data_IF_464431904373
#
_entry.id   IF_464431904373
#
_cell.length_a   1.000
_cell.length_b   1.000
_cell.length_c   1.000
_cell.angle_alpha   90.00
_cell.angle_beta   90.00
_cell.angle_gamma   90.00
#
_symmetry.space_group_name_H-M   'P 1'
#
loop_
_entity.id
_entity.type
_entity.pdbx_description
1 polymer ?
#
# COMPACT_ATOMS: atom_id res chain seq x y z
N UNK A 1 16.98 -29.20 55.63
CA UNK A 1 17.44 -27.92 55.24
C UNK A 1 16.43 -27.47 54.05
N UNK A 2 15.41 -26.95 55.03
CA UNK A 2 14.32 -26.61 53.97
C UNK A 2 14.55 -24.96 53.23
N UNK A 3 14.20 -24.50 51.63
CA UNK A 3 14.31 -23.22 51.47
C UNK A 3 13.42 -23.20 50.05
N UNK A 4 12.68 -22.75 50.60
CA UNK A 4 11.41 -21.64 50.02
C UNK A 4 11.22 -21.27 48.95
N UNK A 5 9.92 -21.85 48.14
CA UNK A 5 9.71 -21.17 46.69
C UNK A 5 9.16 -20.06 47.12
N UNK A 6 9.33 -19.09 46.53
CA UNK A 6 8.43 -17.62 46.16
C UNK A 6 7.18 -17.72 45.10
N UNK A 7 5.96 -17.86 45.71
CA UNK A 7 4.92 -17.71 45.17
C UNK A 7 4.50 -16.06 45.16
N UNK A 8 4.60 -15.61 44.23
CA UNK A 8 3.76 -14.36 43.77
C UNK A 8 2.93 -14.41 42.97
N UNK A 9 1.68 -14.45 43.88
CA UNK A 9 0.40 -13.91 43.78
C UNK A 9 0.03 -12.35 43.85
N UNK A 10 -0.75 -12.17 42.90
CA UNK A 10 -1.17 -10.72 43.28
C UNK A 10 -1.54 -10.03 41.63
N UNK A 11 -2.31 -9.38 41.25
CA UNK A 11 -3.83 -8.60 41.98
C UNK A 11 -4.72 -8.93 41.24
N UNK A 12 -5.72 -9.54 41.46
CA UNK A 12 -7.04 -9.50 40.97
C UNK A 12 -7.99 -8.48 41.63
N UNK A 13 -7.84 -6.79 41.08
CA UNK A 13 -9.03 -6.62 41.44
C UNK A 13 -9.97 -6.12 40.50
N UNK A 14 -11.20 -6.86 41.13
CA UNK A 14 -12.30 -6.35 40.88
C UNK A 14 -13.01 -5.22 40.85
N UNK A 15 -13.42 -4.30 40.31
CA UNK A 15 -14.40 -2.97 40.56
C UNK A 15 -15.47 -3.89 39.61
N UNK A 16 -16.81 -3.85 40.36
CA UNK A 16 -18.10 -4.21 40.32
C UNK A 16 -18.96 -3.01 40.61
N UNK A 17 -20.06 -2.11 40.21
CA UNK A 17 -20.92 -1.43 40.61
C UNK A 17 -20.91 -0.44 41.95
N UNK A 18 -21.10 1.06 41.39
CA UNK A 18 -22.54 1.38 41.37
C UNK A 18 -21.84 2.82 41.10
N UNK A 19 -22.81 3.25 39.87
CA UNK A 19 -23.32 4.91 39.85
C UNK A 19 -24.32 5.06 38.89
N UNK A 20 -25.30 5.55 40.16
CA UNK A 20 -26.79 6.20 39.53
C UNK A 20 -26.71 6.62 37.79
N UNK A 21 -27.93 6.33 37.23
CA UNK A 21 -28.30 6.89 36.06
C UNK A 21 -28.59 8.35 36.32
N UNK A 22 -28.03 9.39 35.42
CA UNK A 22 -28.32 10.96 35.47
C UNK A 22 -27.96 10.92 33.96
N UNK A 23 -29.18 11.49 33.61
CA UNK A 23 -29.06 12.33 32.13
C UNK A 23 -27.73 13.06 31.57
N UNK A 24 -27.35 13.20 30.70
CA UNK A 24 -26.44 14.12 30.08
C UNK A 24 -26.67 14.65 29.70
N UNK A 25 -26.67 16.18 28.97
CA UNK A 25 -27.52 17.00 27.72
C UNK A 25 -26.25 16.89 26.57
N UNK A 26 -26.68 17.10 25.37
CA UNK A 26 -26.00 17.17 24.39
C UNK A 26 -24.48 18.20 24.62
N UNK A 27 -23.35 18.02 25.10
CA UNK A 27 -22.35 18.41 24.65
C UNK A 27 -21.34 18.54 23.19
N UNK A 28 -21.44 19.66 22.54
CA UNK A 28 -20.60 19.67 21.26
C UNK A 28 -19.50 19.27 21.32
N UNK A 29 -19.26 18.63 20.13
CA UNK A 29 -17.51 17.84 19.95
C UNK A 29 -16.44 18.73 19.48
N UNK A 30 -16.04 19.37 20.38
CA UNK A 30 -14.91 20.27 20.17
C UNK A 30 -13.50 19.60 19.77
N UNK A 31 -13.35 18.50 18.77
CA UNK A 31 -11.78 18.43 18.10
C UNK A 31 -11.66 19.37 17.59
N UNK A 32 -10.90 19.87 18.61
CA UNK A 32 -9.39 20.98 17.78
C UNK A 32 -8.44 19.95 16.92
N UNK A 33 -8.73 20.46 16.15
CA UNK A 33 -7.37 21.00 15.11
C UNK A 33 -5.91 20.27 15.43
N UNK A 34 -5.28 19.06 15.47
CA UNK A 34 -4.07 18.68 14.40
C UNK A 34 -4.18 17.86 13.46
N UNK A 35 -4.82 18.68 12.14
CA UNK A 35 -4.61 18.19 11.18
C UNK A 35 -3.32 19.34 10.52
N UNK A 36 -2.13 18.16 10.48
CA UNK A 36 -0.92 18.48 9.79
C UNK A 36 -1.67 18.68 8.29
N UNK A 37 -0.47 19.38 7.05
CA UNK A 37 -1.00 19.40 5.80
C UNK A 37 -0.63 17.87 4.80
N UNK A 38 -2.02 17.20 4.93
CA UNK A 38 -1.47 15.98 4.03
C UNK A 38 -1.03 17.27 2.51
N UNK A 39 0.34 17.24 1.84
CA UNK A 39 0.53 17.35 0.64
C UNK A 39 0.17 16.59 -0.40
N UNK A 40 -0.74 16.99 -1.02
CA UNK A 40 -1.15 16.61 -2.39
C UNK A 40 -0.71 17.05 -3.20
N UNK A 41 0.09 16.47 -3.99
CA UNK A 41 1.30 16.52 -4.99
C UNK A 41 0.18 16.71 -6.36
N UNK A 42 0.32 18.02 -7.18
CA UNK A 42 -0.78 17.72 -8.34
C UNK A 42 -0.04 16.77 -9.13
N UNK A 43 -1.09 15.55 -9.34
CA UNK A 43 -1.02 15.28 -10.05
C UNK A 43 -0.56 15.48 -11.71
N UNK A 44 0.69 15.32 -12.37
CA UNK A 44 0.81 15.64 -13.82
C UNK A 44 0.08 14.86 -14.54
N UNK A 45 -0.82 15.04 -15.22
CA UNK A 45 -1.62 13.96 -15.88
C UNK A 45 -0.98 14.37 -17.72
N UNK A 46 -0.11 13.64 -17.81
CA UNK A 46 0.60 13.71 -19.27
C UNK A 46 -0.54 12.95 -20.16
N UNK A 47 -1.19 13.75 -20.77
CA UNK A 47 -1.74 13.69 -22.17
C UNK A 47 -0.56 13.06 -23.39
N UNK A 48 -1.34 12.22 -24.26
CA UNK A 48 -0.64 12.07 -25.45
C UNK A 48 0.71 10.66 -25.60
N UNK A 49 0.79 9.80 -26.36
CA UNK A 49 -0.17 8.95 -27.29
C UNK A 49 -0.05 7.51 -27.08
N UNK A 50 -0.99 7.17 -27.18
CA UNK A 50 -1.03 5.45 -27.60
C UNK A 50 -0.57 5.42 -28.96
N UNK A 51 0.26 4.88 -29.57
CA UNK A 51 0.56 4.23 -31.02
C UNK A 51 -0.31 3.53 -31.28
N UNK A 52 -1.46 3.81 -32.07
CA UNK A 52 -1.98 2.68 -32.92
C UNK A 52 -2.16 1.83 -33.40
N UNK A 53 -1.45 0.58 -32.74
CA UNK A 53 -0.82 -0.61 -33.92
C UNK A 53 -1.69 -0.98 -34.32
N UNK A 54 -1.41 -0.53 -36.02
CA UNK A 54 -2.30 -1.01 -36.99
C UNK A 54 -1.91 -2.69 -37.46
N UNK A 55 -3.65 -3.62 -36.99
CA UNK A 55 -3.42 -4.81 -37.54
C UNK A 55 -2.84 -5.32 -38.61
N UNK A 56 -1.58 -6.07 -39.04
CA UNK A 56 -0.94 -6.49 -40.47
C UNK A 56 -0.77 -7.83 -40.60
N UNK A 57 -1.54 -8.01 -41.47
CA UNK A 57 -1.92 -9.68 -42.19
C UNK A 57 -0.68 -10.70 -42.01
N UNK A 58 -1.08 -12.02 -41.22
CA UNK A 58 -0.05 -13.23 -41.55
C UNK A 58 0.37 -13.73 -42.48
N UNK A 59 1.75 -14.01 -42.63
CA UNK A 59 2.10 -14.97 -43.43
C UNK A 59 3.42 -14.87 -43.16
N UNK A 60 4.09 -17.15 -43.09
CA UNK A 60 5.34 -17.20 -43.25
C UNK A 60 5.98 -18.01 -42.02
N UNK A 61 5.14 -19.12 -41.72
CA UNK A 61 5.32 -20.16 -41.06
C UNK A 61 6.58 -21.04 -42.05
N UNK A 62 7.82 -20.63 -42.26
CA UNK A 62 9.01 -21.58 -42.62
C UNK A 62 10.46 -20.90 -42.67
N UNK A 63 11.64 -21.64 -41.99
CA UNK A 63 12.89 -21.65 -42.19
C UNK A 63 13.82 -20.38 -41.80
N UNK A 64 14.28 -20.57 -40.05
CA UNK A 64 15.50 -20.17 -40.52
C UNK A 64 16.30 -21.25 -39.12
N UNK A 65 16.68 -22.27 -39.73
CA UNK A 65 17.35 -23.83 -39.01
C UNK A 65 18.49 -23.14 -40.49
N UNK A 66 19.52 -22.22 -39.52
CA UNK A 66 21.02 -21.71 -40.61
C UNK A 66 21.88 -21.74 -39.32
N UNK A 67 22.50 -22.74 -39.15
CA UNK A 67 24.04 -23.53 -38.83
C UNK A 67 25.16 -21.52 -39.05
N UNK A 68 25.78 -21.07 -38.46
CA UNK A 68 26.38 -20.14 -38.88
C UNK A 68 27.42 -20.12 -37.87
N UNK A 69 28.10 -20.81 -37.94
CA UNK A 69 29.31 -20.92 -37.16
C UNK A 69 30.49 -19.54 -37.51
N UNK A 70 30.89 -19.50 -37.24
CA UNK A 70 32.19 -17.97 -36.63
C UNK A 70 32.26 -16.56 -36.53
N UNK A 71 32.22 -15.82 -35.42
CA UNK A 71 32.50 -14.53 -35.24
C UNK A 71 32.83 -14.15 -33.70
N UNK A 72 34.07 -14.47 -33.85
CA UNK A 72 34.96 -13.47 -32.54
C UNK A 72 34.41 -12.77 -31.35
N UNK A 73 34.41 -13.81 -30.36
CA UNK A 73 35.00 -13.66 -28.97
C UNK A 73 35.03 -11.90 -28.52
N UNK A 74 34.62 -11.25 -28.12
CA UNK A 74 34.57 -10.20 -26.98
C UNK A 74 34.70 -10.97 -25.51
N UNK A 75 35.86 -11.43 -25.36
CA UNK A 75 36.32 -11.50 -24.11
C UNK A 75 37.13 -10.87 -23.43
N UNK A 76 36.54 -10.10 -22.85
CA UNK A 76 37.41 -9.14 -21.47
C UNK A 76 36.98 -7.39 -21.36
N UNK A 77 36.46 -7.53 -20.06
CA UNK A 77 36.84 -5.82 -19.86
C UNK A 77 35.47 -5.26 -19.25
N UNK A 78 34.88 -5.49 -17.74
CA UNK A 78 35.10 -4.87 -16.49
C UNK A 78 33.47 -4.31 -16.29
N UNK A 79 32.55 -5.67 -15.94
CA UNK A 79 31.51 -4.73 -15.33
C UNK A 79 31.20 -5.73 -13.93
N UNK A 80 32.14 -6.46 -13.64
CA UNK A 80 32.68 -6.43 -12.05
C UNK A 80 32.82 -5.79 -10.55
N UNK A 81 33.24 -4.39 -11.36
CA UNK A 81 33.52 -3.31 -10.22
C UNK A 81 32.88 -2.39 -9.78
N UNK A 82 31.71 -2.11 -10.26
CA UNK A 82 30.62 -1.38 -10.26
C UNK A 82 29.70 -1.66 -8.60
N UNK A 83 29.58 -2.90 -8.03
CA UNK A 83 28.65 -3.64 -7.20
C UNK A 83 28.84 -3.51 -5.46
N UNK A 84 30.61 -3.35 -5.61
CA UNK A 84 30.69 -2.89 -3.90
C UNK A 84 30.43 -1.43 -3.34
N UNK A 85 29.39 -0.78 -4.09
CA UNK A 85 28.69 0.26 -3.77
C UNK A 85 28.59 -0.02 -1.89
N UNK A 86 29.54 0.30 -1.34
CA UNK A 86 30.05 0.05 0.46
C UNK A 86 28.91 -0.50 0.86
N UNK A 87 29.04 -1.82 1.47
CA UNK A 87 28.35 -2.59 1.97
C UNK A 87 28.36 -2.09 3.88
N UNK A 88 28.60 -0.74 3.47
CA UNK A 88 28.51 0.25 5.16
C UNK A 88 27.02 1.05 5.07
N UNK A 89 25.86 0.14 4.89
CA UNK A 89 24.85 1.13 4.87
C UNK A 89 24.47 1.13 6.16
N UNK A 90 23.72 1.99 6.56
CA UNK A 90 23.79 2.36 7.95
C UNK A 90 22.57 1.61 8.62
N UNK A 91 22.69 0.95 8.73
CA UNK A 91 21.91 -1.03 9.09
C UNK A 91 20.93 -0.12 10.25
N UNK A 92 21.11 1.32 11.37
CA UNK A 92 19.48 1.51 12.12
C UNK A 92 18.97 2.24 11.03
N UNK A 93 19.03 2.98 10.15
CA UNK A 93 18.61 3.49 9.06
C UNK A 93 17.65 2.15 8.67
N UNK A 94 18.74 1.23 7.86
CA UNK A 94 17.33 0.50 7.04
C UNK A 94 16.74 -0.42 7.99
N UNK A 95 16.96 -0.59 9.27
CA UNK A 95 16.14 -1.09 10.43
C UNK A 95 15.27 -0.45 10.45
N UNK A 96 14.64 1.03 10.76
CA UNK A 96 13.92 2.01 11.23
C UNK A 96 12.75 1.87 9.99
N UNK A 97 13.40 2.21 9.12
CA UNK A 97 12.89 2.05 7.28
C UNK A 97 11.96 0.85 7.89
N UNK A 98 12.23 -0.51 7.60
CA UNK A 98 11.21 -1.47 7.86
C UNK A 98 10.61 -1.88 8.92
N UNK A 99 10.86 -0.92 10.16
CA UNK A 99 9.96 -0.58 11.03
C UNK A 99 8.58 -0.11 11.01
N UNK A 100 9.00 1.12 10.41
CA UNK A 100 7.93 1.76 9.46
C UNK A 100 7.03 1.43 8.86
N UNK A 101 7.77 0.77 7.88
CA UNK A 101 7.02 0.35 6.84
C UNK A 101 6.31 -0.87 7.49
N UNK A 102 6.11 -1.56 8.02
CA UNK A 102 5.76 -2.64 8.84
C UNK A 102 4.51 -1.57 9.22
N UNK A 103 4.87 -0.81 10.30
CA UNK A 103 3.84 -0.13 11.23
C UNK A 103 2.65 0.83 9.66
N UNK A 104 3.14 1.03 8.75
CA UNK A 104 2.23 1.68 7.41
C UNK A 104 1.38 0.03 6.97
N UNK A 105 2.03 -1.17 6.89
CA UNK A 105 0.93 -1.99 6.76
C UNK A 105 0.37 -2.35 7.31
N UNK A 106 0.53 -2.45 8.58
CA UNK A 106 -0.58 -2.50 9.75
C UNK A 106 -1.70 -1.61 9.70
N UNK A 107 -1.46 -0.60 9.58
CA UNK A 107 -2.44 0.64 9.56
C UNK A 107 -3.16 0.70 7.88
N UNK A 108 -2.68 0.38 7.09
CA UNK A 108 -3.54 0.19 5.41
C UNK A 108 -4.62 -1.28 5.51
N UNK A 109 -3.83 -2.36 6.73
CA UNK A 109 -4.67 -3.66 6.83
C UNK A 109 -5.66 -3.35 7.30
N UNK A 110 -5.71 -2.26 8.72
CA UNK A 110 -6.58 -2.52 10.16
C UNK A 110 -7.98 -0.96 8.89
N UNK A 111 -7.51 -0.12 8.52
CA UNK A 111 -8.22 0.57 7.69
C UNK A 111 -8.57 0.55 6.07
N UNK A 112 -8.36 -0.82 5.54
CA UNK A 112 -8.44 -1.31 4.41
C UNK A 112 -10.00 -0.58 3.31
N UNK A 113 -10.70 -0.92 4.22
CA UNK A 113 -11.94 -0.12 3.25
C UNK A 113 -11.74 0.95 3.20
N UNK A 114 -11.04 2.29 3.97
CA UNK A 114 -11.26 3.41 3.59
C UNK A 114 -10.12 4.21 3.15
N UNK A 115 -9.26 3.20 3.24
CA UNK A 115 -7.83 3.92 2.68
C UNK A 115 -8.26 3.03 1.33
N UNK A 116 -8.58 2.79 0.55
CA UNK A 116 -8.17 1.81 -0.85
C UNK A 116 -9.83 2.47 -1.55
N UNK A 117 -10.47 3.05 -0.86
CA UNK A 117 -12.31 3.81 -1.33
C UNK A 117 -11.68 5.17 -1.81
N UNK A 118 -11.33 5.47 -3.08
CA UNK A 118 -11.65 7.19 -3.40
C UNK A 118 -12.72 7.74 -3.71
N UNK A 119 -13.31 8.11 -2.94
CA UNK A 119 -14.59 8.78 -2.86
C UNK A 119 -15.03 10.50 -3.70
N UNK A 120 -14.08 10.75 -4.44
CA UNK A 120 -13.95 11.92 -5.07
C UNK A 120 -14.60 12.00 -6.67
N UNK A 121 -14.95 10.92 -7.26
CA UNK A 121 -16.34 11.13 -8.17
C UNK A 121 -17.45 11.80 -8.04
N UNK A 122 -17.69 12.89 -8.67
CA UNK A 122 -18.82 13.34 -8.83
C UNK A 122 -19.18 13.39 -10.16
N UNK A 123 -20.44 12.47 -10.59
CA UNK A 123 -20.92 12.36 -11.99
C UNK A 123 -22.06 13.63 -11.80
N UNK A 124 -21.70 14.76 -12.74
CA UNK A 124 -23.04 15.48 -13.29
C UNK A 124 -23.96 14.38 -13.92
N UNK A 125 -25.23 13.77 -13.41
CA UNK A 125 -25.78 13.75 -14.65
C UNK A 125 -26.00 14.60 -15.81
N UNK A 126 -26.24 14.11 -16.82
CA UNK A 126 -26.39 14.41 -18.42
C UNK A 126 -27.82 15.33 -18.12
N UNK A 127 -28.92 14.59 -17.28
CA UNK A 127 -30.28 15.02 -17.32
C UNK A 127 -30.23 16.64 -16.86
N UNK A 128 -29.39 16.98 -15.74
CA UNK A 128 -28.94 17.88 -15.63
C UNK A 128 -28.19 18.98 -16.17
N UNK A 129 -27.33 18.81 -17.13
CA UNK A 129 -26.71 19.59 -18.67
C UNK A 129 -27.82 19.99 -19.37
N UNK A 130 -29.03 19.11 -19.29
CA UNK A 130 -30.05 19.37 -20.70
C UNK A 130 -30.73 20.68 -20.15
N UNK A 131 -31.01 21.41 -21.60
CA UNK A 131 -30.86 22.85 -21.24
C UNK A 131 -31.81 23.56 -20.49
N UNK A 132 -33.02 23.08 -20.04
CA UNK A 132 -34.47 23.50 -19.44
C UNK A 132 -34.34 23.48 -18.27
N UNK A 133 -33.30 23.93 -17.27
CA UNK A 133 -32.49 24.03 -15.78
C UNK A 133 -31.10 24.33 -15.81
N UNK A 134 -30.88 25.25 -17.26
CA UNK A 134 -29.66 25.97 -16.56
C UNK A 134 -29.11 27.24 -16.36
N UNK A 135 -30.72 27.94 -16.05
CA UNK A 135 -30.63 29.11 -15.34
C UNK A 135 -30.05 28.79 -13.48
N UNK A 136 -31.40 27.72 -13.59
CA UNK A 136 -31.66 27.19 -12.19
C UNK A 136 -30.16 26.53 -11.05
N UNK A 137 -29.73 26.07 -12.45
CA UNK A 137 -28.07 25.30 -11.90
C UNK A 137 -27.26 26.42 -11.73
N UNK A 138 -27.07 27.25 -12.54
CA UNK A 138 -26.16 28.73 -12.39
C UNK A 138 -26.63 29.38 -11.11
N UNK A 139 -28.06 29.24 -10.90
CA UNK A 139 -28.24 30.51 -9.43
C UNK A 139 -28.14 29.24 -8.66
N UNK A 140 -28.32 27.62 -8.36
CA UNK A 140 -28.14 27.18 -7.04
C UNK A 140 -26.58 26.99 -7.28
N UNK A 141 -25.36 26.93 -8.21
CA UNK A 141 -24.57 26.72 -7.56
C UNK A 141 -23.37 28.22 -7.66
N UNK A 142 -23.77 29.11 -7.57
CA UNK A 142 -23.68 30.74 -6.94
C UNK A 142 -24.05 30.36 -5.41
N UNK A 143 -25.31 30.12 -4.84
CA UNK A 143 -25.67 30.20 -3.78
C UNK A 143 -25.31 29.28 -2.34
N UNK A 144 -24.83 27.97 -3.38
CA UNK A 144 -25.18 26.70 -2.40
C UNK A 144 -24.10 25.38 -2.67
N UNK A 145 -23.86 25.22 -4.07
CA UNK A 145 -23.18 24.20 -5.20
C UNK A 145 -21.85 24.14 -4.59
N UNK A 146 -20.94 25.32 -4.56
CA UNK A 146 -19.38 24.93 -4.09
C UNK A 146 -19.40 24.20 -2.52
N UNK A 147 -20.10 24.12 -1.78
CA UNK A 147 -20.00 23.79 -0.75
C UNK A 147 -20.52 22.77 -0.01
N UNK A 148 -21.75 22.19 -0.51
CA UNK A 148 -22.72 21.80 -0.14
C UNK A 148 -22.71 20.13 -1.01
N UNK A 149 -21.52 19.82 -1.10
CA UNK A 149 -21.29 18.75 -2.06
C UNK A 149 -22.57 17.72 -1.90
N UNK A 150 -22.58 17.39 -0.52
CA UNK A 150 -23.80 16.35 0.50
C UNK A 150 -24.99 15.89 -0.69
N UNK A 151 -25.69 17.47 -0.64
CA UNK A 151 -26.40 17.33 -1.18
C UNK A 151 -27.71 17.37 -2.37
N UNK A 152 -26.60 17.55 -3.11
CA UNK A 152 -26.56 18.10 -4.98
C UNK A 152 -25.67 16.78 -5.69
N UNK A 153 -24.93 16.68 -5.15
CA UNK A 153 -24.04 15.59 -6.34
C UNK A 153 -23.90 14.12 -5.35
N UNK A 154 -24.21 13.02 -6.57
CA UNK A 154 -23.94 11.70 -6.48
C UNK A 154 -22.56 11.16 -5.99
N UNK A 155 -21.86 11.44 -4.93
CA UNK A 155 -20.80 10.55 -4.43
C UNK A 155 -20.57 9.62 -4.80
N UNK A 156 -19.95 9.40 -6.11
CA UNK A 156 -19.33 7.93 -6.62
C UNK A 156 -17.85 7.48 -5.88
N UNK A 157 -18.34 6.36 -5.47
CA UNK A 157 -16.43 5.70 -4.92
C UNK A 157 -16.06 4.67 -5.89
N UNK A 158 -14.98 4.77 -5.77
CA UNK A 158 -14.17 3.94 -6.60
C UNK A 158 -13.15 3.04 -5.62
N UNK A 159 -12.69 2.11 -5.73
CA UNK A 159 -11.59 1.07 -5.23
C UNK A 159 -10.38 1.23 -5.86
N UNK A 160 -9.52 1.61 -5.61
CA UNK A 160 -7.82 2.06 -6.21
C UNK A 160 -6.66 1.50 -5.52
N UNK A 161 -5.90 0.58 -6.27
CA UNK A 161 -4.55 -0.07 -6.11
C UNK A 161 -3.50 0.73 -5.24
N UNK A 162 -3.95 2.53 -5.77
CA UNK A 162 -2.58 3.01 -5.21
C UNK A 162 -2.25 3.16 -3.63
N UNK A 163 -3.10 2.99 -2.54
CA UNK A 163 -2.92 2.97 -1.69
C UNK A 163 -2.17 1.81 -1.22
N UNK A 164 -2.35 0.16 -1.51
CA UNK A 164 -1.24 -0.61 -1.89
C UNK A 164 0.38 -0.12 -2.03
N UNK A 165 0.05 0.36 -3.45
CA UNK A 165 1.89 1.01 -4.41
C UNK A 165 2.24 2.10 -3.37
N UNK A 166 1.76 2.63 -2.98
CA UNK A 166 2.53 3.60 -2.09
C UNK A 166 3.19 3.02 -0.35
N UNK A 167 1.93 2.42 0.12
CA UNK A 167 2.42 1.54 1.42
C UNK A 167 3.24 0.58 0.99
N UNK A 168 3.86 -0.21 0.00
CA UNK A 168 5.00 -1.18 0.04
C UNK A 168 5.93 -0.44 -1.04
N UNK A 169 5.80 0.92 -1.32
CA UNK A 169 6.85 1.89 -2.04
C UNK A 169 7.15 1.33 -3.42
N UNK A 170 6.11 1.18 -3.95
CA UNK A 170 6.59 0.40 -5.61
C UNK A 170 7.26 1.63 -6.29
N UNK A 171 6.18 2.95 -6.50
CA UNK A 171 6.40 3.71 -6.98
C UNK A 171 7.19 5.21 -6.45
N UNK A 172 7.44 5.09 -5.10
CA UNK A 172 8.16 5.99 -4.23
C UNK A 172 9.55 5.91 -3.90
N UNK A 173 10.28 6.09 -4.31
CA UNK A 173 11.98 6.25 -4.12
C UNK A 173 12.36 6.65 -2.20
N UNK A 174 11.42 7.39 -1.66
CA UNK A 174 11.56 7.87 -0.36
C UNK A 174 10.49 6.99 0.65
N UNK A 175 9.82 6.17 0.06
CA UNK A 175 9.30 5.15 0.65
C UNK A 175 9.92 4.85 1.69
N UNK A 176 9.59 4.00 2.76
CA UNK A 176 10.28 3.12 4.04
C UNK A 176 10.35 1.60 3.20
N UNK A 177 9.38 1.44 2.55
CA UNK A 177 9.99 0.04 1.49
C UNK A 177 9.96 0.09 0.43
N UNK A 178 10.41 1.17 -0.01
CA UNK A 178 11.03 1.21 -1.12
C UNK A 178 12.72 0.00 -1.03
N UNK A 179 12.50 -0.51 -2.29
CA UNK A 179 13.27 -1.47 -2.47
C UNK A 179 13.72 -2.72 -1.22
N UNK A 180 12.71 -2.80 -0.27
CA UNK A 180 12.71 -3.47 0.85
C UNK A 180 13.14 -5.02 0.80
N UNK A 181 13.33 -6.09 -0.26
CA UNK A 181 13.73 -6.90 -0.75
C UNK A 181 14.80 -6.82 -0.42
N UNK A 182 15.85 -5.96 -0.80
CA UNK A 182 17.42 -5.54 -0.91
C UNK A 182 17.89 -5.30 0.20
N UNK A 183 16.90 -4.56 1.26
CA UNK A 183 17.42 -4.19 2.35
C UNK A 183 17.56 -5.14 3.36
N UNK A 184 16.45 -6.24 3.34
CA UNK A 184 16.09 -7.03 4.06
C UNK A 184 17.93 -7.98 3.66
N UNK A 185 18.01 -8.57 2.49
CA UNK A 185 18.86 -9.31 1.87
C UNK A 185 20.32 -8.76 2.37
N UNK A 186 20.85 -7.28 2.81
CA UNK A 186 21.64 -6.75 3.09
C UNK A 186 21.66 -6.65 4.44
N UNK A 187 20.59 -6.97 5.45
CA UNK A 187 20.88 -6.78 7.13
C UNK A 187 20.84 -8.28 7.49
N UNK A 188 21.30 -9.26 6.89
CA UNK A 188 21.74 -10.21 6.94
C UNK A 188 22.96 -10.90 8.05
N UNK A 189 24.02 -10.25 7.94
CA UNK A 189 25.10 -9.87 8.76
C UNK A 189 24.99 -9.41 9.76
N UNK A 190 23.81 -9.15 10.18
CA UNK A 190 23.42 -8.52 11.63
C UNK A 190 22.06 -9.36 12.43
N UNK A 191 22.23 -10.60 12.02
CA UNK A 191 21.13 -11.19 12.34
C UNK A 191 21.78 -12.19 13.21
N UNK A 192 21.18 -12.85 14.54
CA UNK A 192 21.90 -13.62 15.46
C UNK A 192 21.67 -15.05 14.67
N UNK A 193 23.06 -15.58 14.64
CA UNK A 193 23.81 -17.04 14.76
C UNK A 193 22.94 -18.15 14.83
N UNK A 194 22.05 -18.30 16.00
CA UNK A 194 20.90 -18.56 16.16
C UNK A 194 19.38 -18.78 15.61
N UNK A 195 19.28 -17.44 14.83
CA UNK A 195 18.06 -17.09 14.26
C UNK A 195 18.43 -17.13 12.65
N UNK A 196 19.72 -17.38 12.64
CA UNK A 196 20.12 -16.85 10.64
C UNK A 196 19.20 -17.77 10.37
N UNK A 197 18.90 -19.12 9.99
CA UNK A 197 18.14 -20.33 9.59
C UNK A 197 16.56 -19.60 9.12
N UNK A 198 16.07 -18.98 10.22
CA UNK A 198 14.66 -18.42 10.52
C UNK A 198 14.52 -17.41 9.34
N UNK A 199 14.98 -16.70 9.78
CA UNK A 199 15.54 -14.52 8.72
C UNK A 199 15.66 -15.30 7.24
N UNK A 200 16.63 -16.40 7.22
CA UNK A 200 17.52 -16.45 5.29
C UNK A 200 15.61 -16.87 5.45
N UNK A 201 15.04 -18.05 5.66
CA UNK A 201 13.47 -18.59 5.03
C UNK A 201 12.34 -17.56 4.69
N UNK A 202 12.82 -16.46 6.04
CA UNK A 202 11.32 -15.25 5.56
C UNK A 202 12.24 -14.63 4.62
N UNK A 203 13.42 -14.13 4.61
CA UNK A 203 13.72 -13.47 3.78
C UNK A 203 13.30 -13.72 2.20
N UNK A 204 13.49 -15.03 1.43
CA UNK A 204 13.19 -15.44 0.49
C UNK A 204 11.61 -15.68 0.33
N UNK A 205 10.79 -16.19 1.24
CA UNK A 205 9.66 -15.46 1.01
C UNK A 205 8.86 -14.48 1.06
N UNK A 206 9.58 -13.64 1.94
CA UNK A 206 9.26 -12.42 1.54
C UNK A 206 9.32 -11.31 0.17
N UNK A 207 10.80 -12.07 -0.47
CA UNK A 207 11.03 -11.61 -1.67
C UNK A 207 10.02 -11.65 -3.23
N UNK A 208 9.75 -13.38 -2.19
CA UNK A 208 8.30 -13.80 -3.48
C UNK A 208 7.32 -13.28 -3.66
N UNK A 209 6.86 -12.62 -1.65
CA UNK A 209 5.38 -11.89 -2.14
C UNK A 209 5.74 -10.58 -2.56
N UNK A 210 6.11 -9.92 -2.19
CA UNK A 210 6.68 -8.93 -2.53
C UNK A 210 6.72 -8.64 -4.09
N UNK A 211 7.54 -9.62 -5.22
CA UNK A 211 7.81 -9.47 -6.61
C UNK A 211 6.34 -9.60 -7.03
N UNK A 212 5.21 -10.95 -6.23
CA UNK A 212 4.14 -10.99 -6.31
C UNK A 212 3.15 -9.85 -6.10
N UNK A 213 3.31 -8.80 -4.89
CA UNK A 213 2.23 -7.87 -5.02
C UNK A 213 2.59 -6.79 -5.65
N UNK A 214 3.24 -6.61 -6.07
CA UNK A 214 4.01 -5.86 -7.14
C UNK A 214 2.86 -6.15 -8.47
N UNK A 215 3.15 -7.39 -8.98
CA UNK A 215 2.56 -8.16 -10.10
C UNK A 215 1.32 -7.37 -10.22
N UNK A 216 0.54 -7.81 -9.02
CA UNK A 216 -1.23 -7.83 -8.81
C UNK A 216 -1.37 -6.43 -8.66
N UNK A 217 -0.57 -5.79 -8.24
CA UNK A 217 -1.43 -3.95 -8.22
C UNK A 217 -1.03 -3.23 -9.37
N UNK A 218 0.19 -3.92 -9.99
CA UNK A 218 0.53 -3.40 -11.44
C UNK A 218 -0.69 -3.54 -12.20
N UNK A 219 -0.83 -5.09 -12.31
CA UNK A 219 -2.60 -5.64 -12.98
C UNK A 219 -3.81 -5.08 -12.80
N UNK A 220 -4.04 -4.44 -11.73
CA UNK A 220 -5.35 -3.72 -10.99
C UNK A 220 -4.99 -2.60 -11.60
N UNK A 221 -4.58 -1.66 -11.33
CA UNK A 221 -3.63 -0.37 -12.18
C UNK A 221 -4.73 -0.31 -13.38
N UNK A 222 -4.13 -1.35 -14.14
CA UNK A 222 -4.18 -1.50 -15.74
C UNK A 222 -5.89 -1.38 -15.93
N UNK A 223 -6.38 -1.79 -14.68
CA UNK A 223 -8.02 -2.54 -14.87
C UNK A 223 -8.53 -1.37 -13.64
N UNK A 224 -7.90 -0.36 -13.62
CA UNK A 224 -8.83 0.59 -12.54
C UNK A 224 -10.35 1.26 -12.98
N UNK A 225 -9.88 1.32 -15.01
CA UNK A 225 -11.20 2.23 -15.51
C UNK A 225 -12.13 1.24 -15.48
N UNK A 226 -12.43 -0.27 -15.37
CA UNK A 226 -13.08 -1.45 -15.18
C UNK A 226 -13.74 -1.32 -14.20
N UNK A 227 -12.86 -0.44 -12.80
CA UNK A 227 -13.39 -1.22 -11.74
C UNK A 227 -15.26 -0.63 -11.47
N UNK A 228 -16.17 -1.50 -10.45
CA UNK A 228 -17.25 -0.84 -10.38
C UNK A 228 -16.93 0.30 -9.44
N UNK A 229 -17.87 1.18 -10.10
CA UNK A 229 -18.30 2.49 -9.38
C UNK A 229 -19.77 2.62 -8.25
N UNK A 230 -19.45 2.21 -7.21
CA UNK A 230 -20.81 2.52 -6.35
C UNK A 230 -20.96 4.11 -5.45
N UNK A 231 -22.27 3.92 -5.03
CA UNK A 231 -22.66 5.52 -4.38
C UNK A 231 -21.97 5.34 -2.78
N UNK A 232 -21.65 6.39 -2.32
CA UNK A 232 -21.30 6.46 -0.91
C UNK A 232 -22.00 5.69 0.14
N UNK A 233 -22.17 4.27 1.01
CA UNK A 233 -23.19 4.32 1.45
C UNK A 233 -24.30 3.11 1.00
N UNK A 234 -23.75 3.00 -0.25
CA UNK A 234 -24.23 1.66 -0.46
C UNK A 234 -23.54 0.32 -0.35
N UNK A 235 -23.63 -0.78 0.17
CA UNK A 235 -23.05 -2.01 0.31
C UNK A 235 -22.30 -2.44 -1.13
N UNK A 236 -20.70 -2.81 -0.60
CA UNK A 236 -20.19 -2.68 -1.61
C UNK A 236 -20.36 -3.98 -2.04
N UNK A 237 -20.07 -4.65 -3.62
CA UNK A 237 -19.93 -6.19 -3.62
C UNK A 237 -18.63 -6.41 -3.18
N UNK A 238 -18.39 -7.75 -3.60
CA UNK A 238 -16.86 -8.48 -3.42
C UNK A 238 -15.97 -7.70 -3.61
N UNK A 239 -14.94 -7.35 -2.48
CA UNK A 239 -13.93 -7.10 -2.87
C UNK A 239 -12.87 -6.98 -4.18
N UNK A 240 -12.84 -6.38 -5.49
CA UNK A 240 -11.99 -6.61 -6.17
C UNK A 240 -10.40 -6.80 -6.00
N UNK A 241 -10.22 -6.05 -4.90
CA UNK A 241 -8.64 -6.49 -3.98
C UNK A 241 -8.92 -7.82 -3.13
N UNK A 242 -9.47 -8.55 -2.84
CA UNK A 242 -9.16 -9.54 -1.50
C UNK A 242 -8.10 -10.23 -1.78
N UNK A 243 -7.63 -10.76 -3.26
CA UNK A 243 -6.56 -11.15 -3.41
C UNK A 243 -5.30 -10.29 -2.77
N UNK A 244 -5.19 -9.37 -3.40
CA UNK A 244 -4.06 -8.74 -2.78
C UNK A 244 -4.09 -8.00 -0.93
N UNK A 245 -5.32 -7.96 -0.38
CA UNK A 245 -5.27 -7.83 0.82
C UNK A 245 -4.52 -9.07 1.90
N UNK A 246 -5.28 -10.38 1.15
CA UNK A 246 -4.09 -11.75 1.44
C UNK A 246 -2.90 -11.67 1.28
N UNK A 247 -2.08 -11.50 0.37
CA UNK A 247 -0.95 -11.33 -0.07
C UNK A 247 -0.28 -10.12 0.72
N UNK A 248 -0.63 -8.86 0.87
CA UNK A 248 -0.23 -7.77 1.95
C UNK A 248 -0.18 -8.42 3.28
N UNK A 249 -1.45 -9.14 3.62
CA UNK A 249 -1.30 -9.75 5.05
C UNK A 249 -0.17 -10.75 5.07
N UNK A 250 0.05 -11.78 4.33
CA UNK A 250 1.67 -12.88 4.32
C UNK A 250 2.56 -11.40 4.34
N UNK A 251 2.93 -10.55 3.66
CA UNK A 251 3.81 -9.84 3.33
C UNK A 251 4.43 -9.13 4.63
N UNK A 252 3.48 -8.43 5.92
CA UNK A 252 3.52 -7.88 7.21
C UNK A 252 3.77 -9.11 7.98
N UNK A 253 3.66 -10.40 7.62
CA UNK A 253 3.38 -11.36 9.05
C UNK A 253 5.16 -11.78 8.60
N UNK A 254 5.07 -11.89 7.43
CA UNK A 254 6.52 -12.34 7.15
C UNK A 254 8.28 -10.75 7.31
N UNK A 255 7.32 -9.88 7.11
CA UNK A 255 8.26 -8.56 7.37
C UNK A 255 8.19 -8.98 9.32
N UNK A 256 7.38 -8.92 9.34
CA UNK A 256 7.36 -9.23 11.45
C UNK A 256 8.46 -10.10 11.60
N UNK A 257 8.66 -11.01 11.12
CA UNK A 257 9.63 -12.02 11.72
C UNK A 257 11.18 -11.61 11.26
N UNK A 258 11.28 -10.88 10.05
CA UNK A 258 12.30 -10.32 9.91
C UNK A 258 12.84 -9.38 10.87
N UNK A 259 11.87 -8.01 11.24
CA UNK A 259 11.93 -7.23 11.90
C UNK A 259 12.16 -7.94 13.40
N UNK A 260 11.81 -9.06 13.72
CA UNK A 260 11.48 -9.33 15.32
C UNK A 260 13.58 -9.89 15.43
N UNK A 261 13.60 -10.78 14.48
CA UNK A 261 14.95 -11.58 14.33
C UNK A 261 16.08 -10.76 14.22
N UNK A 262 16.03 -9.20 14.09
CA UNK A 262 16.74 -8.13 13.80
C UNK A 262 16.95 -7.92 14.91
N UNK A 263 16.04 -7.87 15.89
CA UNK A 263 15.93 -6.86 17.27
C UNK A 263 17.42 -7.26 18.04
N UNK A 264 17.83 -6.24 18.74
CA UNK A 264 18.92 -5.62 19.43
C UNK A 264 18.40 -6.64 20.51
N UNK A 265 19.49 -7.91 21.23
CA UNK A 265 19.26 -8.61 23.08
C UNK A 265 18.87 -7.37 23.67
N UNK A 266 17.70 -7.64 24.30
CA UNK A 266 17.30 -6.73 25.41
C UNK A 266 18.45 -7.57 26.40
N UNK A 267 19.65 -6.15 26.90
CA UNK A 267 20.70 -6.53 27.65
C UNK A 267 20.12 -5.54 28.92
#
# INVERSE_FOLDING_TARGET
MLLTRAVVVGCILAFADAFHTTPIPNALSLRSLCLGPLHGKPHKEGRGQQPTMTAEDGAGRRGFLALGLGGAVWLGGGQEAAAKAKAGGNWKVDYSKLKVGLKGLDTLLANWEEETTLCNYAEVTKELLETKNKAALLEAAKTNALFNKDATMVVKCKRTPQPIKDAMGFDDLEAPLYKSDLTVARLRDRVDPDMLDDYVEAEEKYAQIFASARTMTYSSSMREAELPVFKKGEEEGRDPFDRERRELTKARDTLRVIVDALAPPVQ
#
